data_IF_856830719009
#
_entry.id   IF_856830719009
#
_cell.length_a   1.000
_cell.length_b   1.000
_cell.length_c   1.000
_cell.angle_alpha   90.00
_cell.angle_beta   90.00
_cell.angle_gamma   90.00
#
_symmetry.space_group_name_H-M   'P 1'
#
loop_
_entity.id
_entity.type
_entity.pdbx_description
1 polymer ?
#
# COMPACT_ATOMS: atom_id res chain seq x y z
N UNK A 1 38.86 -36.10 -41.59
CA UNK A 1 38.21 -34.93 -42.09
C UNK A 1 37.94 -34.70 -40.63
N UNK A 2 38.34 -33.89 -39.57
CA UNK A 2 37.24 -33.67 -38.07
C UNK A 2 36.93 -32.28 -38.72
N UNK A 3 35.97 -31.88 -38.66
CA UNK A 3 34.76 -30.63 -38.55
C UNK A 3 34.82 -30.16 -37.20
N UNK A 4 35.57 -28.93 -36.96
CA UNK A 4 35.84 -28.54 -36.07
C UNK A 4 34.61 -26.90 -35.80
N UNK A 5 33.34 -27.42 -35.03
CA UNK A 5 32.65 -26.46 -35.22
C UNK A 5 32.94 -25.05 -34.09
N UNK A 6 33.16 -24.16 -34.60
CA UNK A 6 33.31 -23.12 -33.88
C UNK A 6 31.88 -22.24 -33.56
N UNK A 7 31.48 -22.19 -31.87
CA UNK A 7 30.94 -21.74 -31.62
C UNK A 7 30.75 -20.38 -31.34
N UNK A 8 30.16 -19.35 -31.93
CA UNK A 8 30.17 -17.70 -31.91
C UNK A 8 29.29 -17.40 -30.56
N UNK A 9 29.45 -17.56 -29.22
CA UNK A 9 29.09 -16.79 -28.15
C UNK A 9 28.82 -15.00 -28.79
N UNK A 10 27.92 -14.85 -28.93
CA UNK A 10 26.79 -13.79 -29.08
C UNK A 10 27.00 -13.22 -27.62
N UNK A 11 28.07 -12.34 -27.36
CA UNK A 11 28.02 -11.32 -25.83
C UNK A 11 26.93 -10.14 -26.60
N UNK A 12 25.51 -10.59 -26.27
CA UNK A 12 24.48 -9.12 -26.10
C UNK A 12 25.05 -8.35 -25.09
N UNK A 13 25.86 -7.39 -25.09
CA UNK A 13 25.92 -6.74 -24.55
C UNK A 13 24.66 -5.82 -24.17
N UNK A 14 24.27 -5.88 -23.22
CA UNK A 14 22.79 -4.44 -22.82
C UNK A 14 23.63 -3.18 -22.58
N UNK A 15 23.15 -2.88 -23.61
CA UNK A 15 23.46 -1.21 -23.79
C UNK A 15 22.65 -0.46 -22.43
N UNK A 16 23.45 -0.22 -21.44
CA UNK A 16 23.52 0.39 -20.32
C UNK A 16 22.33 1.59 -20.60
N UNK A 17 21.43 2.08 -20.11
CA UNK A 17 20.95 3.03 -20.37
C UNK A 17 21.54 4.22 -19.93
N UNK A 18 21.36 5.63 -20.88
CA UNK A 18 22.33 6.28 -20.18
C UNK A 18 21.84 7.07 -18.59
N UNK A 19 22.87 7.47 -18.03
CA UNK A 19 22.19 8.61 -16.56
C UNK A 19 21.22 8.99 -17.27
N UNK A 20 20.16 9.67 -16.85
CA UNK A 20 19.13 11.12 -17.01
C UNK A 20 19.16 12.00 -15.82
N UNK A 21 19.24 13.30 -16.65
CA UNK A 21 19.34 14.97 -16.00
C UNK A 21 18.05 15.09 -16.74
N UNK A 22 17.28 15.83 -15.39
CA UNK A 22 16.64 16.77 -15.48
C UNK A 22 16.56 17.99 -15.26
N UNK A 23 16.87 19.16 -16.42
CA UNK A 23 17.59 20.53 -15.35
C UNK A 23 16.31 21.53 -15.43
N UNK A 24 16.53 22.80 -15.46
CA UNK A 24 15.08 23.84 -15.09
C UNK A 24 14.01 23.39 -14.38
N UNK A 25 14.20 22.66 -13.54
CA UNK A 25 12.85 21.80 -12.43
C UNK A 25 12.41 22.93 -11.69
N UNK A 26 11.37 23.08 -11.12
CA UNK A 26 11.05 23.20 -9.75
C UNK A 26 10.58 21.94 -8.57
N UNK A 27 12.03 22.41 -8.17
CA UNK A 27 12.36 20.63 -7.10
C UNK A 27 11.22 20.77 -5.91
N UNK A 28 10.29 20.20 -5.95
CA UNK A 28 9.92 19.95 -4.63
C UNK A 28 10.09 18.21 -4.03
N UNK A 29 10.97 18.46 -2.87
CA UNK A 29 11.73 17.04 -2.57
C UNK A 29 10.74 16.65 -2.14
N UNK A 30 9.63 17.07 -1.48
CA UNK A 30 8.76 15.92 -0.41
C UNK A 30 9.56 16.49 1.29
N UNK A 31 10.30 17.45 1.09
CA UNK A 31 11.19 17.86 2.80
C UNK A 31 10.41 18.40 3.57
N UNK A 32 9.21 18.85 3.45
CA UNK A 32 8.32 20.14 3.18
C UNK A 32 9.07 21.35 3.68
N UNK A 33 10.13 21.82 2.87
CA UNK A 33 10.70 23.00 2.46
C UNK A 33 10.18 24.02 1.55
N UNK A 34 10.62 25.15 1.20
CA UNK A 34 10.47 25.66 -0.02
C UNK A 34 10.34 24.55 -1.20
N UNK A 35 9.78 24.64 -2.55
CA UNK A 35 10.57 24.81 -3.81
C UNK A 35 11.35 25.36 -4.24
N UNK A 36 12.66 24.99 -5.13
CA UNK A 36 13.65 25.61 -5.36
C UNK A 36 13.73 25.45 -6.64
N UNK A 37 14.56 26.22 -7.85
CA UNK A 37 14.85 26.01 -8.99
C UNK A 37 15.90 25.09 -9.03
N UNK A 38 16.12 23.79 -9.72
CA UNK A 38 16.78 23.08 -9.58
C UNK A 38 17.09 21.67 -10.98
N UNK A 39 17.47 20.96 -10.42
CA UNK A 39 17.92 19.70 -11.09
C UNK A 39 18.04 18.21 -10.42
N UNK A 40 17.77 17.28 -11.37
CA UNK A 40 17.18 15.85 -10.25
C UNK A 40 18.40 15.00 -11.42
N UNK A 41 19.13 14.35 -10.92
CA UNK A 41 19.69 13.19 -11.91
C UNK A 41 19.38 11.63 -11.28
N UNK A 42 19.16 10.96 -12.00
CA UNK A 42 19.00 9.44 -12.62
C UNK A 42 19.97 8.74 -12.72
N UNK A 43 20.26 7.36 -12.42
CA UNK A 43 21.08 6.52 -13.05
C UNK A 43 20.16 5.01 -12.88
N UNK A 44 19.12 4.56 -13.99
CA UNK A 44 18.57 3.25 -13.88
C UNK A 44 17.54 3.53 -12.73
N UNK A 45 16.96 3.08 -12.00
CA UNK A 45 16.42 3.22 -10.72
C UNK A 45 16.36 4.01 -9.33
N UNK A 46 17.79 4.57 -9.54
CA UNK A 46 18.12 5.60 -8.42
C UNK A 46 18.32 7.19 -8.89
N UNK A 47 17.60 7.96 -7.62
CA UNK A 47 18.60 9.45 -7.88
C UNK A 47 19.91 9.03 -6.81
N UNK A 48 20.17 9.49 -8.33
CA UNK A 48 22.00 9.73 -8.01
C UNK A 48 22.19 11.55 -7.31
N UNK A 49 21.45 12.17 -7.67
CA UNK A 49 22.02 13.60 -7.01
C UNK A 49 20.74 14.41 -7.27
N UNK A 50 20.58 15.48 -6.61
CA UNK A 50 19.65 16.42 -6.84
C UNK A 50 20.33 17.88 -6.22
N UNK A 51 20.14 18.96 -6.51
CA UNK A 51 20.54 20.07 -6.77
C UNK A 51 20.10 21.63 -6.85
N UNK A 52 20.28 22.59 -6.57
CA UNK A 52 19.67 24.00 -6.70
C UNK A 52 20.37 24.47 -7.50
N UNK A 53 19.93 25.46 -8.58
CA UNK A 53 20.33 26.24 -9.46
C UNK A 53 20.63 24.98 -11.15
N UNK A 54 22.10 25.40 -11.74
CA UNK A 54 22.41 24.41 -12.88
C UNK A 54 22.91 23.46 -12.65
N UNK A 55 22.66 22.33 -13.24
CA UNK A 55 23.38 21.20 -13.06
C UNK A 55 25.05 21.33 -13.46
N UNK A 56 25.89 20.62 -12.27
CA UNK A 56 26.96 20.64 -12.76
C UNK A 56 27.30 19.88 -14.13
N UNK A 57 28.73 20.33 -14.50
CA UNK A 57 29.23 19.66 -15.83
C UNK A 57 29.83 17.90 -15.52
N UNK A 58 30.22 17.68 -14.67
CA UNK A 58 30.16 16.58 -14.00
C UNK A 58 28.80 15.42 -13.58
N UNK A 59 27.76 16.09 -13.57
CA UNK A 59 26.61 15.46 -13.44
C UNK A 59 25.79 15.38 -14.82
N UNK A 60 26.68 16.22 -15.76
CA UNK A 60 25.55 16.23 -17.07
C UNK A 60 26.54 15.31 -17.96
N UNK A 61 27.69 15.36 -17.87
CA UNK A 61 28.48 14.57 -18.65
C UNK A 61 28.42 12.94 -19.07
N UNK A 62 27.78 13.10 -20.05
CA UNK A 62 27.58 12.07 -20.76
C UNK A 62 25.88 11.26 -20.26
N UNK A 63 25.71 12.07 -19.78
CA UNK A 63 23.74 11.94 -19.43
C UNK A 63 23.36 12.26 -20.51
N UNK A 64 22.01 12.08 -20.61
CA UNK A 64 20.99 12.13 -21.42
C UNK A 64 20.17 13.20 -20.60
N UNK A 65 20.21 14.74 -21.00
CA UNK A 65 19.81 15.81 -20.63
C UNK A 65 18.67 16.39 -21.00
N UNK A 66 17.56 16.53 -19.95
CA UNK A 66 16.43 17.08 -20.45
C UNK A 66 16.02 18.43 -19.42
N UNK A 67 15.45 19.45 -20.51
CA UNK A 67 15.03 21.02 -19.85
C UNK A 67 13.82 20.76 -19.63
N UNK A 68 12.93 21.12 -18.53
CA UNK A 68 11.71 20.56 -17.78
C UNK A 68 11.30 22.11 -17.79
N UNK A 69 11.88 22.69 -18.25
CA UNK A 69 11.57 24.65 -18.41
C UNK A 69 10.83 25.14 -17.27
N UNK A 70 11.18 24.55 -16.18
CA UNK A 70 10.31 24.89 -14.88
C UNK A 70 9.40 24.60 -14.55
N UNK A 71 9.19 23.61 -15.39
CA UNK A 71 7.93 22.18 -14.96
C UNK A 71 8.33 21.79 -13.34
N UNK A 72 7.13 21.43 -12.07
CA UNK A 72 7.83 20.80 -10.85
C UNK A 72 8.20 19.22 -11.26
N UNK A 73 8.97 19.27 -10.61
CA UNK A 73 9.80 17.60 -10.40
C UNK A 73 9.98 17.06 -9.11
N UNK A 74 8.81 16.38 -8.56
CA UNK A 74 8.20 15.95 -7.48
C UNK A 74 8.91 14.52 -7.22
N UNK A 75 8.72 13.52 -6.42
CA UNK A 75 8.43 12.20 -5.81
C UNK A 75 6.69 11.89 -6.26
N UNK A 76 6.88 10.73 -6.91
CA UNK A 76 5.34 10.10 -7.76
C UNK A 76 4.71 10.12 -6.29
N UNK A 77 3.26 10.66 -7.23
CA UNK A 77 2.10 10.55 -5.85
C UNK A 77 2.28 8.84 -4.94
N UNK A 78 1.85 8.81 -3.93
CA UNK A 78 1.20 7.37 -3.64
C UNK A 78 -0.30 7.84 -3.09
N UNK A 79 -1.21 6.72 -3.84
CA UNK A 79 -2.58 6.59 -4.05
C UNK A 79 -2.71 5.68 -2.52
N UNK A 80 -3.12 5.85 -0.94
CA UNK A 80 -3.36 5.18 0.12
C UNK A 80 -3.84 4.15 0.29
N UNK A 81 -4.83 5.04 -0.92
CA UNK A 81 -6.52 3.89 -1.13
C UNK A 81 -6.67 3.55 -2.28
N UNK A 82 -6.25 2.45 -2.56
CA UNK A 82 -6.54 1.83 -4.16
C UNK A 82 -7.22 1.06 -4.15
N UNK A 83 -8.61 0.87 -5.10
CA UNK A 83 -9.34 -0.04 -5.29
C UNK A 83 -9.06 -0.95 -6.72
N UNK A 84 -7.98 -0.68 -7.13
CA UNK A 84 -7.46 -1.14 -8.53
C UNK A 84 -7.11 -2.33 -8.81
N UNK A 85 -7.50 -3.12 -7.76
CA UNK A 85 -7.44 -4.47 -7.57
C UNK A 85 -8.32 -5.59 -8.74
N UNK A 86 -9.01 -5.25 -9.79
CA UNK A 86 -9.49 -5.89 -10.14
C UNK A 86 -9.18 -5.30 -11.69
N UNK A 87 -9.50 -3.94 -12.10
CA UNK A 87 -9.04 -2.98 -13.29
C UNK A 87 -7.49 -3.30 -13.63
N UNK A 88 -6.91 -3.86 -12.35
CA UNK A 88 -4.88 -3.96 -13.02
C UNK A 88 -5.20 -5.09 -13.96
N UNK A 89 -6.05 -6.16 -13.17
CA UNK A 89 -5.95 -7.08 -14.42
C UNK A 89 -6.50 -7.31 -15.67
N UNK A 90 -7.15 -6.43 -15.83
CA UNK A 90 -7.43 -6.08 -17.15
C UNK A 90 -6.59 -5.17 -18.00
N UNK A 91 -6.78 -3.97 -17.22
CA UNK A 91 -6.08 -2.55 -18.10
C UNK A 91 -5.08 -2.76 -17.05
N UNK A 92 -3.49 -2.74 -17.28
CA UNK A 92 -2.42 -2.74 -16.45
C UNK A 92 -1.78 -1.49 -16.68
N UNK A 93 -2.45 -0.54 -17.62
CA UNK A 93 -1.42 0.62 -17.71
C UNK A 93 -2.00 1.94 -16.80
N UNK A 94 -3.09 1.96 -16.05
CA UNK A 94 -3.65 2.74 -15.18
C UNK A 94 -3.53 4.02 -14.77
N UNK A 95 -4.10 4.23 -16.60
CA UNK A 95 -4.01 5.74 -17.84
C UNK A 95 -4.30 6.74 -16.43
N UNK A 96 -5.88 6.64 -15.52
CA UNK A 96 -6.40 7.19 -14.55
C UNK A 96 -5.16 8.08 -13.94
N UNK A 97 -4.31 7.20 -13.22
CA UNK A 97 -3.18 7.27 -11.86
C UNK A 97 -2.22 7.71 -12.37
N UNK A 98 -1.79 7.23 -13.18
CA UNK A 98 -0.49 7.61 -13.98
C UNK A 98 -0.30 9.01 -14.55
N UNK A 99 -1.58 9.36 -15.21
CA UNK A 99 -1.74 10.80 -15.69
C UNK A 99 -1.75 11.88 -14.92
N UNK A 100 -2.33 11.58 -13.32
CA UNK A 100 -2.19 12.35 -12.06
C UNK A 100 -0.73 12.46 -11.37
N UNK A 101 0.21 11.51 -12.02
CA UNK A 101 1.11 11.37 -11.21
C UNK A 101 1.02 11.06 -10.15
N UNK A 102 0.35 9.83 -9.84
CA UNK A 102 0.45 8.56 -8.59
C UNK A 102 1.65 7.61 -9.46
N UNK A 103 2.51 6.78 -8.74
CA UNK A 103 3.35 6.07 -9.38
C UNK A 103 3.58 4.62 -8.28
N UNK A 104 2.57 4.83 -6.65
CA UNK A 104 2.39 3.33 -5.68
C UNK A 104 0.85 3.53 -6.26
N UNK A 105 0.13 2.47 -5.88
CA UNK A 105 -1.38 2.21 -5.31
C UNK A 105 -1.04 1.16 -3.79
N UNK A 106 -1.37 1.71 -2.38
CA UNK A 106 -1.72 0.80 -1.92
C UNK A 106 -3.12 -0.08 -1.79
N UNK A 107 -3.63 -1.43 -1.85
CA UNK A 107 -4.28 -1.78 -1.61
C UNK A 107 -4.71 -2.61 -0.38
N UNK A 108 -5.95 -3.08 -0.36
CA UNK A 108 -6.29 -3.66 1.48
C UNK A 108 -7.40 -3.02 2.34
N UNK A 109 -7.72 -2.17 1.92
CA UNK A 109 -8.78 -1.58 2.93
C UNK A 109 -10.05 -2.82 3.10
N UNK A 110 -9.53 -3.19 4.44
CA UNK A 110 -10.69 -4.16 5.10
C UNK A 110 -10.50 -5.53 4.26
N UNK A 111 -10.80 -5.52 2.69
CA UNK A 111 -10.66 -6.76 1.86
C UNK A 111 -9.37 -6.81 1.25
N UNK A 112 -8.68 -8.25 1.04
CA UNK A 112 -7.43 -8.42 0.03
C UNK A 112 -7.72 -9.45 -1.02
N UNK A 113 -6.59 -9.32 -2.17
CA UNK A 113 -6.64 -10.35 -3.29
C UNK A 113 -6.71 -11.75 -2.41
N UNK A 114 -5.70 -11.90 -0.92
CA UNK A 114 -5.50 -13.39 -0.58
C UNK A 114 -5.63 -12.80 1.24
N UNK A 115 -5.39 -13.69 1.49
CA UNK A 115 -5.96 -15.38 1.30
C UNK A 115 -7.05 -15.56 1.05
N UNK A 116 -7.04 -16.82 0.45
CA UNK A 116 -8.52 -17.35 -0.31
C UNK A 116 -8.26 -19.04 0.24
N UNK A 117 -9.55 -19.54 0.68
CA UNK A 117 -9.87 -20.81 0.84
C UNK A 117 -10.30 -20.95 -0.42
N UNK A 118 -10.77 -22.49 -0.81
CA UNK A 118 -11.44 -22.88 -1.94
C UNK A 118 -12.85 -22.43 -2.11
N UNK A 119 -13.65 -22.05 -1.13
CA UNK A 119 -14.46 -21.89 -1.44
C UNK A 119 -15.22 -20.01 -1.35
N UNK A 120 -13.78 -19.09 -1.13
CA UNK A 120 -13.94 -17.56 -1.12
C UNK A 120 -13.56 -17.63 -2.72
N UNK A 121 -12.80 -18.95 -3.51
CA UNK A 121 -12.44 -18.73 -4.64
C UNK A 121 -13.90 -19.05 -5.43
N UNK A 122 -14.83 -20.06 -5.40
CA UNK A 122 -15.36 -20.16 -5.64
C UNK A 122 -16.81 -18.93 -5.72
N UNK A 123 -17.07 -18.40 -4.82
CA UNK A 123 -17.77 -17.30 -4.65
C UNK A 123 -17.12 -16.18 -5.55
N UNK A 124 -15.97 -16.26 -5.13
CA UNK A 124 -15.58 -14.65 -5.76
C UNK A 124 -15.40 -14.43 -7.46
N UNK A 125 -15.75 -15.61 -7.81
CA UNK A 125 -15.66 -16.18 -9.08
C UNK A 125 -16.90 -15.56 -9.54
N UNK A 126 -17.86 -16.71 -8.98
CA UNK A 126 -19.45 -16.52 -8.89
C UNK A 126 -20.06 -14.31 -9.30
N UNK A 127 -19.53 -13.45 -8.04
CA UNK A 127 -19.92 -12.89 -7.38
C UNK A 127 -18.86 -11.39 -8.37
N UNK A 128 -18.46 -11.74 -9.43
CA UNK A 128 -17.74 -10.99 -10.29
C UNK A 128 -18.65 -9.94 -11.43
N UNK A 129 -18.60 -8.58 -11.06
CA UNK A 129 -19.87 -7.74 -11.96
C UNK A 129 -19.25 -7.64 -13.21
N UNK A 130 -18.93 -6.31 -13.72
CA UNK A 130 -18.40 -6.04 -15.44
C UNK A 130 -16.85 -6.85 -15.29
N UNK A 131 -16.43 -6.52 -14.61
CA UNK A 131 -14.72 -6.94 -14.60
C UNK A 131 -14.60 -8.29 -14.49
N UNK A 132 -14.48 -9.44 -15.56
CA UNK A 132 -14.33 -10.51 -15.14
C UNK A 132 -12.84 -10.92 -15.69
N UNK A 133 -12.26 -11.64 -14.54
CA UNK A 133 -11.14 -12.37 -14.46
C UNK A 133 -10.94 -13.96 -13.78
N UNK A 134 -9.87 -14.90 -14.18
CA UNK A 134 -9.86 -15.75 -13.63
C UNK A 134 -8.85 -15.43 -12.10
N UNK A 135 -9.67 -16.43 -11.19
CA UNK A 135 -8.73 -16.40 -9.78
C UNK A 135 -7.88 -17.91 -9.52
N UNK A 136 -6.64 -17.53 -10.02
CA UNK A 136 -5.87 -17.96 -9.76
C UNK A 136 -5.10 -18.46 -8.98
N UNK A 137 -4.71 -17.57 -7.68
CA UNK A 137 -4.01 -17.29 -6.96
C UNK A 137 -4.84 -17.70 -5.79
N UNK A 138 -3.91 -17.93 -4.56
CA UNK A 138 -4.83 -18.31 -3.16
C UNK A 138 -4.03 -17.29 -2.29
N UNK A 139 -2.79 -17.11 -1.96
CA UNK A 139 -1.91 -15.96 -1.30
C UNK A 139 -1.71 -14.32 -1.77
N UNK A 140 -1.86 -13.49 -1.15
CA UNK A 140 -1.83 -12.29 -1.05
C UNK A 140 -0.68 -12.20 -2.54
N UNK A 141 0.87 -12.91 -2.00
CA UNK A 141 1.74 -12.49 -2.78
C UNK A 141 2.01 -13.12 -3.95
N UNK A 142 1.23 -14.67 -4.04
CA UNK A 142 0.65 -14.82 -5.59
C UNK A 142 -0.07 -14.20 -6.52
N UNK A 143 -1.30 -13.33 -5.75
CA UNK A 143 -2.12 -12.15 -6.75
C UNK A 143 -0.91 -11.23 -7.16
N UNK A 144 -0.06 -10.43 -6.22
CA UNK A 144 0.67 -9.58 -6.25
C UNK A 144 1.58 -9.44 -7.79
N UNK A 145 2.60 -11.39 -7.62
CA UNK A 145 3.09 -11.76 -8.49
C UNK A 145 2.09 -11.88 -9.76
N UNK A 146 0.99 -12.24 -9.85
CA UNK A 146 0.17 -12.11 -11.33
C UNK A 146 0.49 -10.91 -12.24
N UNK A 147 0.24 -9.47 -11.07
CA UNK A 147 0.06 -8.24 -11.73
C UNK A 147 1.66 -7.78 -11.62
N UNK A 148 2.79 -8.35 -11.03
CA UNK A 148 3.93 -8.34 -12.06
C UNK A 148 4.14 -8.62 -13.12
N UNK A 149 4.08 -10.27 -13.30
CA UNK A 149 4.22 -10.89 -14.58
C UNK A 149 3.38 -10.12 -15.90
N UNK A 150 2.03 -9.71 -15.07
CA UNK A 150 1.04 -8.97 -16.00
C UNK A 150 2.02 -7.97 -16.80
N UNK A 151 2.72 -7.03 -15.99
CA UNK A 151 3.54 -5.45 -16.21
C UNK A 151 2.76 -4.65 -16.22
N UNK A 152 2.63 -3.97 -14.99
CA UNK A 152 1.47 -2.61 -14.72
C UNK A 152 2.04 -1.62 -14.80
N UNK A 153 1.74 -0.23 -14.87
CA UNK A 153 2.63 0.88 -15.23
C UNK A 153 2.85 1.09 -13.42
N UNK A 154 1.79 1.10 -12.74
CA UNK A 154 1.98 1.92 -11.47
C UNK A 154 3.00 0.75 -10.30
N UNK A 155 3.53 1.23 -9.73
CA UNK A 155 3.91 0.11 -8.66
C UNK A 155 2.71 -0.56 -7.50
N UNK A 156 2.73 -1.22 -7.11
CA UNK A 156 1.71 -1.54 -5.89
C UNK A 156 1.82 -2.59 -4.67
N UNK A 157 1.51 -2.38 -3.49
CA UNK A 157 1.55 -2.60 -2.13
C UNK A 157 0.46 -3.15 -1.86
N UNK A 158 0.02 -3.89 -0.88
CA UNK A 158 -1.08 -4.45 -0.06
C UNK A 158 -1.07 -4.89 1.45
N UNK A 159 -1.95 -3.98 2.37
CA UNK A 159 -2.39 -4.36 3.38
C UNK A 159 -2.99 -6.10 3.15
N UNK A 160 -2.50 -7.14 4.19
CA UNK A 160 -4.02 -7.98 4.10
C UNK A 160 -5.01 -7.75 4.94
N UNK A 161 -6.00 -8.21 3.87
CA UNK A 161 -7.40 -7.55 4.73
C UNK A 161 -8.03 -8.21 6.00
N UNK A 162 -8.28 -7.85 7.04
CA UNK A 162 -8.99 -8.34 7.98
C UNK A 162 -10.05 -9.34 7.86
N UNK A 163 -11.16 -8.67 6.80
CA UNK A 163 -12.22 -9.43 7.01
C UNK A 163 -12.02 -10.36 5.49
N UNK A 164 -10.89 -10.75 5.13
CA UNK A 164 -10.55 -11.69 3.80
C UNK A 164 -10.02 -13.08 4.94
N UNK A 165 -9.14 -12.21 5.97
CA UNK A 165 -8.70 -13.31 6.88
C UNK A 165 -10.08 -13.79 7.69
N UNK A 166 -10.74 -13.02 8.15
CA UNK A 166 -11.93 -13.51 9.10
C UNK A 166 -12.82 -14.67 8.45
N UNK A 167 -13.49 -13.83 7.09
CA UNK A 167 -14.22 -14.60 6.22
C UNK A 167 -12.96 -16.29 6.06
N UNK A 168 -12.11 -16.24 5.86
CA UNK A 168 -11.50 -17.86 5.57
C UNK A 168 -11.35 -18.62 6.63
N UNK A 169 -11.57 -18.31 8.09
CA UNK A 169 -11.76 -18.68 9.39
C UNK A 169 -12.94 -18.85 10.19
N UNK A 170 -13.39 -17.90 9.90
CA UNK A 170 -14.59 -17.85 10.72
C UNK A 170 -16.26 -17.66 9.71
N UNK A 171 -16.03 -17.09 8.48
CA UNK A 171 -16.71 -16.62 7.75
C UNK A 171 -17.33 -15.77 7.77
N UNK A 172 -18.78 -15.36 7.31
CA UNK A 172 -19.67 -14.06 7.09
C UNK A 172 -20.68 -13.90 8.17
N UNK A 173 -20.89 -15.02 9.20
CA UNK A 173 -21.16 -14.83 10.33
C UNK A 173 -21.17 -13.95 11.19
N UNK A 174 -21.87 -13.63 12.45
CA UNK A 174 -21.94 -12.80 13.59
C UNK A 174 -21.68 -13.95 14.81
N UNK A 175 -20.10 -14.36 14.75
CA UNK A 175 -19.85 -14.61 15.67
C UNK A 175 -18.60 -15.07 16.15
N UNK A 176 -17.87 -15.12 17.15
CA UNK A 176 -16.70 -14.74 17.69
C UNK A 176 -15.79 -15.71 17.13
N UNK A 177 -14.51 -15.74 16.78
CA UNK A 177 -13.55 -16.67 16.33
C UNK A 177 -12.91 -17.72 17.98
N UNK A 178 -13.39 -18.78 17.58
CA UNK A 178 -12.87 -19.56 18.44
C UNK A 178 -11.11 -19.44 18.75
N UNK A 179 -10.37 -20.08 20.01
CA UNK A 179 -9.39 -19.70 20.03
C UNK A 179 -8.45 -20.11 19.13
N UNK A 180 -8.67 -21.68 18.33
CA UNK A 180 -8.10 -22.43 17.86
C UNK A 180 -8.43 -21.39 16.16
N UNK A 181 -9.59 -21.33 15.99
CA UNK A 181 -9.67 -20.48 14.87
C UNK A 181 -8.40 -18.91 14.53
N UNK A 182 -8.55 -18.21 15.62
CA UNK A 182 -7.70 -17.01 15.95
C UNK A 182 -6.59 -17.10 16.04
N UNK A 183 -5.92 -18.18 16.38
CA UNK A 183 -4.69 -18.65 16.19
C UNK A 183 -4.28 -19.29 14.59
N UNK A 184 -5.06 -19.52 13.62
CA UNK A 184 -5.07 -19.72 12.04
C UNK A 184 -5.12 -18.46 11.45
N UNK A 185 -6.03 -17.58 11.85
CA UNK A 185 -5.95 -16.35 11.96
C UNK A 185 -4.61 -15.13 11.92
N UNK A 186 -4.10 -15.62 12.90
CA UNK A 186 -2.78 -14.68 12.89
C UNK A 186 -2.16 -15.35 12.13
N UNK A 187 -1.39 -16.84 12.12
CA UNK A 187 -1.09 -17.20 11.01
C UNK A 187 -1.10 -16.98 9.66
N UNK A 188 -2.65 -16.94 9.06
CA UNK A 188 -2.76 -16.31 7.78
C UNK A 188 -2.11 -15.01 7.31
N UNK A 189 -2.32 -13.96 8.55
CA UNK A 189 -1.34 -12.60 8.52
C UNK A 189 -0.34 -12.48 8.61
N UNK A 190 0.68 -13.61 9.35
CA UNK A 190 1.98 -13.72 9.32
C UNK A 190 2.43 -13.95 8.32
N UNK A 191 1.79 -15.48 7.31
CA UNK A 191 1.90 -15.61 6.26
C UNK A 191 1.87 -14.27 4.76
N UNK A 192 1.10 -13.43 4.70
CA UNK A 192 1.00 -12.44 4.27
C UNK A 192 1.59 -11.50 4.26
N UNK A 193 2.29 -11.46 5.76
CA UNK A 193 3.35 -10.78 5.99
C UNK A 193 4.89 -10.89 5.76
N UNK A 194 5.01 -12.46 5.67
CA UNK A 194 6.25 -12.51 4.98
C UNK A 194 6.46 -12.52 3.42
N UNK A 195 5.08 -12.60 3.08
CA UNK A 195 5.07 -12.44 1.62
C UNK A 195 4.83 -11.12 0.96
N UNK A 196 5.08 -10.15 1.58
CA UNK A 196 5.61 -8.55 1.72
C UNK A 196 4.25 -7.62 2.10
N UNK A 197 3.38 -8.35 2.47
CA UNK A 197 2.21 -7.37 3.35
C UNK A 197 2.74 -6.10 4.12
N UNK A 198 2.28 -4.81 3.88
CA UNK A 198 2.56 -3.76 4.73
C UNK A 198 2.01 -3.70 6.29
N UNK A 199 0.95 -4.76 6.62
CA UNK A 199 0.50 -4.76 7.52
C UNK A 199 -0.98 -5.32 7.45
N UNK A 200 -1.60 -5.26 8.66
CA UNK A 200 -3.05 -5.59 8.61
C UNK A 200 -4.14 -4.10 8.34
N UNK A 201 -5.32 -4.49 7.16
CA UNK A 201 -6.14 -3.63 7.08
C UNK A 201 -7.46 -3.46 7.41
N UNK A 202 -8.11 -2.74 7.98
CA UNK A 202 -9.36 -3.04 8.75
C UNK A 202 -10.17 -2.34 7.76
N UNK A 203 -12.05 -2.48 8.13
CA UNK A 203 -12.83 -1.79 7.42
C UNK A 203 -13.85 -2.15 8.06
N UNK A 204 -14.04 -1.63 9.44
CA UNK A 204 -14.89 -1.99 10.28
C UNK A 204 -16.55 -1.13 10.62
N UNK A 205 -16.53 -0.60 9.71
CA UNK A 205 -18.64 0.01 9.55
C UNK A 205 -18.99 -1.17 8.90
N UNK A 206 -18.51 -2.21 7.96
CA UNK A 206 -19.09 -3.33 7.30
C UNK A 206 -18.67 -4.49 7.72
N UNK A 207 -19.91 -5.24 7.52
CA UNK A 207 -20.39 -6.82 7.82
C UNK A 207 -18.81 -7.27 6.70
N UNK A 208 -18.60 -8.60 7.40
CA UNK A 208 -18.35 -8.96 8.41
C UNK A 208 -17.27 -8.36 9.60
N UNK A 209 -16.88 -7.54 9.33
CA UNK A 209 -15.57 -7.18 10.07
C UNK A 209 -15.98 -6.58 11.19
N UNK A 210 -17.32 -5.55 10.96
CA UNK A 210 -18.11 -5.06 12.51
C UNK A 210 -18.50 -5.95 13.64
N UNK A 211 -18.39 -7.08 13.00
CA UNK A 211 -18.83 -8.72 14.16
C UNK A 211 -17.41 -8.63 15.19
N UNK A 212 -16.10 -8.34 14.77
CA UNK A 212 -14.88 -8.11 15.29
C UNK A 212 -14.61 -7.26 16.40
N UNK A 213 -14.78 -8.25 17.34
CA UNK A 213 -14.18 -7.04 18.96
C UNK A 213 -12.69 -6.85 18.97
N UNK A 214 -12.28 -6.06 19.92
CA UNK A 214 -11.15 -5.71 19.61
C UNK A 214 -10.65 -6.29 20.32
N UNK A 215 -10.46 -7.15 20.77
CA UNK A 215 -9.12 -8.53 21.21
C UNK A 215 -9.12 -8.90 20.36
N UNK A 216 -9.82 -9.56 18.78
CA UNK A 216 -9.37 -10.03 18.27
C UNK A 216 -8.41 -9.14 16.76
N UNK A 217 -8.64 -8.05 16.93
CA UNK A 217 -7.52 -6.96 16.36
C UNK A 217 -6.91 -7.01 16.41
N UNK A 218 -6.57 -6.86 18.47
CA UNK A 218 -5.28 -6.72 18.89
C UNK A 218 -4.45 -7.93 18.67
N UNK A 219 -5.12 -9.10 18.65
CA UNK A 219 -4.87 -10.55 18.40
C UNK A 219 -4.16 -10.22 17.05
N UNK A 220 -4.72 -9.87 15.74
CA UNK A 220 -4.30 -9.82 14.46
C UNK A 220 -3.27 -8.85 14.62
N UNK A 221 -3.29 -7.43 14.79
CA UNK A 221 -2.25 -6.72 14.75
C UNK A 221 -1.23 -6.53 15.53
N UNK A 222 -1.29 -7.46 16.52
CA UNK A 222 0.29 -8.34 16.89
C UNK A 222 1.26 -9.05 16.44
N UNK A 223 0.20 -9.57 15.49
CA UNK A 223 1.07 -10.73 14.70
C UNK A 223 1.42 -9.79 13.37
N UNK A 224 0.99 -8.55 13.05
CA UNK A 224 1.09 -7.61 11.92
C UNK A 224 2.82 -7.27 12.37
N UNK A 225 2.75 -6.72 13.93
CA UNK A 225 3.70 -5.94 14.02
C UNK A 225 5.13 -6.48 14.48
N UNK A 226 4.66 -8.17 14.83
CA UNK A 226 5.91 -9.27 15.09
C UNK A 226 6.92 -9.12 13.52
N UNK A 227 6.12 -8.85 12.36
CA UNK A 227 6.57 -8.78 11.41
C UNK A 227 7.09 -7.58 10.88
N UNK A 228 6.67 -6.54 11.55
CA UNK A 228 7.23 -5.35 11.10
C UNK A 228 6.62 -4.24 10.43
N UNK A 229 5.05 -4.83 10.52
CA UNK A 229 4.02 -4.48 9.62
C UNK A 229 3.42 -3.48 10.74
N UNK A 230 2.66 -2.66 10.31
CA UNK A 230 1.35 -1.51 11.04
C UNK A 230 0.04 -1.82 10.81
N UNK A 231 -0.64 -1.41 11.54
CA UNK A 231 -2.92 -1.74 11.60
C UNK A 231 -2.94 -0.46 10.68
N UNK A 232 -3.81 -0.48 10.30
CA UNK A 232 -4.26 0.61 9.46
C UNK A 232 -6.24 0.63 9.16
N UNK A 233 -6.56 1.68 9.41
CA UNK A 233 -8.37 1.22 9.47
C UNK A 233 -8.97 2.41 9.06
N UNK A 234 -10.17 1.47 7.90
CA UNK A 234 -11.22 2.77 8.14
C UNK A 234 -12.05 2.49 9.14
N UNK A 235 -12.19 3.49 10.47
CA UNK A 235 -12.41 3.00 11.57
C UNK A 235 -13.83 2.48 12.01
N UNK A 236 -14.41 1.55 13.07
CA UNK A 236 -15.66 1.45 13.11
C UNK A 236 -16.95 2.54 13.19
N UNK A 237 -16.68 4.12 13.32
CA UNK A 237 -17.32 5.28 13.14
C UNK A 237 -16.56 6.25 12.99
N UNK A 238 -17.24 6.61 11.62
CA UNK A 238 -16.68 8.22 11.89
C UNK A 238 -17.74 9.19 11.68
N UNK A 239 -18.83 8.53 12.32
CA UNK A 239 -19.97 9.79 12.56
C UNK A 239 -19.90 10.21 14.19
N UNK A 240 -21.18 9.98 14.73
CA UNK A 240 -21.32 9.97 16.34
C UNK A 240 -20.56 9.54 17.15
N UNK A 241 -19.96 8.11 16.79
CA UNK A 241 -19.43 7.40 17.72
C UNK A 241 -17.71 7.53 17.45
N UNK A 242 -17.38 8.72 16.87
CA UNK A 242 -15.68 8.39 15.82
C UNK A 242 -14.99 8.81 17.15
N UNK A 243 -15.65 9.59 18.21
CA UNK A 243 -14.15 9.61 19.39
C UNK A 243 -13.99 8.01 19.80
N UNK A 244 -14.93 7.42 20.16
CA UNK A 244 -14.90 5.43 20.56
C UNK A 244 -13.87 4.79 19.55
N UNK A 245 -13.92 5.09 18.22
CA UNK A 245 -13.61 4.68 17.42
C UNK A 245 -11.81 4.90 17.11
N UNK A 246 -11.52 6.18 17.68
CA UNK A 246 -10.37 6.43 17.87
C UNK A 246 -9.56 5.92 18.88
N UNK A 247 -10.48 5.45 19.97
CA UNK A 247 -9.99 5.44 21.34
C UNK A 247 -9.97 3.91 21.05
N UNK A 248 -10.25 2.96 20.12
CA UNK A 248 -10.00 1.47 19.95
C UNK A 248 -8.90 1.40 19.40
N UNK A 249 -8.71 2.21 18.21
CA UNK A 249 -7.66 2.09 17.08
C UNK A 249 -6.07 2.62 18.08
N UNK A 250 -6.23 3.60 18.61
CA UNK A 250 -5.26 3.77 20.19
C UNK A 250 -4.68 2.49 20.79
N UNK A 251 -6.07 1.96 21.20
CA UNK A 251 -5.76 0.58 22.09
C UNK A 251 -4.83 -0.64 21.55
N UNK A 252 -5.67 -0.33 19.97
CA UNK A 252 -4.77 -1.50 18.97
C UNK A 252 -3.66 -1.31 19.07
N UNK A 253 -3.01 -0.03 18.55
CA UNK A 253 -1.91 0.19 18.22
C UNK A 253 -1.28 0.22 19.95
N UNK A 254 -1.85 0.90 20.62
CA UNK A 254 -0.31 0.69 22.23
C UNK A 254 -0.66 -0.56 22.49
N UNK A 255 -1.77 -1.97 22.79
CA UNK A 255 -1.40 -3.38 22.50
C UNK A 255 -0.64 -4.00 21.88
N UNK A 256 -0.64 -3.85 20.23
CA UNK A 256 -0.08 -4.63 19.23
C UNK A 256 1.57 -4.25 19.17
N UNK A 257 1.89 -3.01 19.66
CA UNK A 257 3.12 -2.56 19.91
C UNK A 257 3.75 -1.77 18.48
N UNK A 258 3.05 -1.86 17.62
CA UNK A 258 3.03 -1.71 16.05
C UNK A 258 2.41 -0.31 15.65
N UNK A 259 2.95 0.31 14.78
CA UNK A 259 1.98 1.52 14.44
C UNK A 259 0.85 1.97 13.86
N UNK A 260 0.43 2.42 13.47
CA UNK A 260 -1.37 2.53 13.21
C UNK A 260 -1.70 4.25 12.61
N UNK A 261 -2.46 3.62 11.54
CA UNK A 261 -2.85 4.43 10.81
C UNK A 261 -4.67 4.94 10.52
N UNK A 262 -4.92 5.95 10.47
CA UNK A 262 -6.11 6.19 10.34
C UNK A 262 -6.75 6.39 8.75
N UNK A 263 -7.35 5.67 8.02
CA UNK A 263 -7.48 5.94 6.53
C UNK A 263 -8.84 7.02 6.57
N UNK A 264 -8.54 7.81 5.58
CA UNK A 264 -9.35 9.18 4.94
C UNK A 264 -10.07 9.47 6.70
N UNK A 265 -9.36 10.03 7.60
CA UNK A 265 -10.19 10.71 8.52
C UNK A 265 -10.92 11.69 8.27
N UNK A 266 -12.12 11.65 8.89
CA UNK A 266 -13.37 12.48 8.65
C UNK A 266 -14.58 12.38 9.35
N UNK A 267 -14.61 13.17 9.73
CA UNK A 267 -16.66 13.64 10.95
C UNK A 267 -17.35 13.86 10.08
N UNK A 268 -18.17 12.29 9.57
CA UNK A 268 -19.24 12.56 8.82
C UNK A 268 -20.72 12.56 9.65
N UNK A 269 -21.37 13.85 8.87
CA UNK A 269 -22.56 14.62 9.46
C UNK A 269 -22.12 15.80 9.72
N UNK A 270 -23.17 16.71 9.62
CA UNK A 270 -22.86 17.97 10.43
C UNK A 270 -22.57 17.89 12.12
N UNK A 271 -23.27 17.39 12.59
CA UNK A 271 -23.47 17.31 14.53
C UNK A 271 -21.91 17.09 14.66
N UNK A 272 -20.82 16.18 13.87
CA UNK A 272 -20.11 15.85 14.22
C UNK A 272 -18.86 16.62 13.89
N UNK A 273 -19.06 17.95 13.36
CA UNK A 273 -17.66 18.68 12.48
C UNK A 273 -17.13 19.18 13.31
N UNK A 274 -17.52 19.47 14.86
CA UNK A 274 -16.69 19.94 15.95
C UNK A 274 -16.16 19.19 16.81
N UNK A 275 -15.58 17.81 16.38
CA UNK A 275 -15.16 17.01 16.88
C UNK A 275 -13.94 17.05 16.78
N UNK A 276 -13.35 17.86 15.47
CA UNK A 276 -12.26 17.74 14.96
C UNK A 276 -10.74 17.87 16.00
N UNK A 277 -11.07 18.85 16.34
CA UNK A 277 -10.21 19.46 17.44
C UNK A 277 -10.18 18.41 18.66
N UNK A 278 -11.33 17.67 19.20
CA UNK A 278 -11.28 16.70 20.36
C UNK A 278 -10.23 15.03 19.73
N UNK A 279 -10.35 14.64 18.37
CA UNK A 279 -9.90 13.77 17.61
C UNK A 279 -8.34 14.00 17.45
N UNK A 280 -7.95 15.07 17.22
CA UNK A 280 -6.58 15.63 16.85
C UNK A 280 -5.98 15.73 18.30
N UNK A 281 -6.63 16.12 19.40
CA UNK A 281 -6.30 16.40 20.59
C UNK A 281 -5.50 14.47 21.26
N UNK A 282 -6.66 13.95 20.81
CA UNK A 282 -6.52 12.27 21.34
C UNK A 282 -5.49 11.55 20.50
N UNK A 283 -5.19 12.03 19.20
CA UNK A 283 -4.28 11.71 18.46
C UNK A 283 -2.71 12.16 18.78
N UNK A 284 -2.51 13.33 19.31
CA UNK A 284 -1.57 14.19 20.02
C UNK A 284 -1.06 13.46 21.10
N UNK A 285 -1.88 13.31 21.84
CA UNK A 285 -1.89 12.47 23.23
C UNK A 285 -1.24 11.03 23.39
N UNK A 286 -1.93 10.64 22.16
CA UNK A 286 -1.19 8.69 22.22
C UNK A 286 -0.06 9.31 21.53
N UNK A 287 0.55 10.36 20.58
CA UNK A 287 2.16 10.58 19.60
C UNK A 287 2.59 10.79 21.38
N UNK A 288 2.18 11.74 21.89
CA UNK A 288 3.10 12.21 23.14
C UNK A 288 3.62 11.12 24.46
N UNK A 289 3.06 9.91 24.29
CA UNK A 289 3.12 8.57 24.78
C UNK A 289 4.00 7.47 24.32
N UNK A 290 4.42 8.17 22.68
CA UNK A 290 5.30 6.92 22.14
C UNK A 290 4.38 6.40 21.06
N UNK A 291 3.48 6.03 21.12
CA UNK A 291 2.36 5.38 20.23
C UNK A 291 2.28 6.19 18.78
N UNK A 292 3.17 5.31 17.82
CA UNK A 292 2.78 5.81 16.44
C UNK A 292 1.30 6.27 15.96
N UNK A 293 1.05 7.16 15.57
CA UNK A 293 -0.43 7.01 14.96
C UNK A 293 -0.33 8.32 13.88
N UNK A 294 -0.39 8.18 12.44
CA UNK A 294 -1.09 8.87 11.38
C UNK A 294 -2.60 8.86 10.88
N UNK A 295 -2.52 9.48 10.43
CA UNK A 295 -4.08 9.86 9.52
C UNK A 295 -4.13 10.63 8.26
#
# INVERSE_FOLDING_TARGET
MRLLAVAAVLLASSALAKPVVLTNGLIVDGSGEAPYAGWLAMDGDRITGIGKGAAPASVTGGASVTDVKGQAVSPGFVNMLSWATESLLIDGRAQSDIRQGVTLEIMGEGTSMGPLNPEMKRLGALRQDDIKYPISWTTLGEYLSVLEKKGIAPNVASFVGHTTVRVHEVGESDVDPTPEQLARMQGLVRAAMNEGALGLGTSMIYAPAAYAETPELVALAKASAACGGMYISHMRSEGDRIEQAVDELITIARESGGPAEIWHMKMSGQKNWGKLDTILGKIEAARSQGIRITA
#
